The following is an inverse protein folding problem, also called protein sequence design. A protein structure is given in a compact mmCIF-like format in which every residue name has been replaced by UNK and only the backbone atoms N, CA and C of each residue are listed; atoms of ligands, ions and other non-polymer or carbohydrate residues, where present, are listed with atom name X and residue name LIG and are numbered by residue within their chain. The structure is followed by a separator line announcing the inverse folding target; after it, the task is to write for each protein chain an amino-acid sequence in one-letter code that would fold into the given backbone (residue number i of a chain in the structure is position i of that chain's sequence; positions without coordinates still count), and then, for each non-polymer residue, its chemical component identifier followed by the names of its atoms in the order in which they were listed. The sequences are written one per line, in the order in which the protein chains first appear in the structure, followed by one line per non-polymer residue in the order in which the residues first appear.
data_IF_686579376929
#
_entry.id   IF_686579376929
#
_cell.length_a   1.000
_cell.length_b   1.000
_cell.length_c   1.000
_cell.angle_alpha   90.00
_cell.angle_beta   90.00
_cell.angle_gamma   90.00
#
_symmetry.space_group_name_H-M   'P 1'
#
loop_
_entity.id
_entity.type
_entity.pdbx_description
1 polymer ?
#
# COMPACT_ATOMS: atom_id res chain seq x y z
N UNK A 1 -1.99 -60.57 -2.65
CA UNK A 1 -3.29 -60.56 -1.94
C UNK A 1 -3.92 -59.05 -1.23
N UNK A 2 -4.71 -58.66 -2.35
CA UNK A 2 -5.02 -57.21 -2.24
C UNK A 2 -6.48 -56.92 -0.93
N UNK A 3 -5.47 -55.50 -0.29
CA UNK A 3 -6.62 -55.51 0.38
C UNK A 3 -6.82 -54.07 0.57
N UNK A 4 -7.78 -53.56 -0.13
CA UNK A 4 -8.52 -52.47 -0.59
C UNK A 4 -9.25 -51.74 1.02
N UNK A 5 -8.93 -50.86 0.98
CA UNK A 5 -9.72 -50.30 2.74
C UNK A 5 -10.30 -48.70 1.69
N UNK A 6 -11.07 -48.45 2.02
CA UNK A 6 -12.17 -47.67 1.66
C UNK A 6 -11.81 -46.11 1.95
N UNK A 7 -11.48 -45.05 1.76
CA UNK A 7 -11.18 -43.77 2.58
C UNK A 7 -12.37 -43.06 1.89
N UNK A 8 -13.75 -42.75 2.26
CA UNK A 8 -14.71 -42.13 2.39
C UNK A 8 -14.47 -40.93 3.18
N UNK A 9 -14.18 -39.45 2.26
CA UNK A 9 -13.53 -38.11 2.55
C UNK A 9 -15.50 -37.57 2.93
N UNK A 10 -15.30 -37.44 4.06
CA UNK A 10 -16.62 -36.71 4.72
C UNK A 10 -16.62 -35.51 4.69
N UNK A 11 -16.79 -34.73 3.29
CA UNK A 11 -17.38 -33.07 3.55
C UNK A 11 -18.50 -33.04 4.45
N UNK A 12 -18.05 -32.11 5.31
CA UNK A 12 -19.26 -31.24 6.38
C UNK A 12 -18.72 -31.51 8.16
N UNK A 13 -18.18 -30.73 7.91
CA UNK A 13 -18.20 -29.86 9.38
C UNK A 13 -18.32 -28.73 9.13
N UNK A 14 -19.31 -27.68 8.81
CA UNK A 14 -19.67 -26.40 9.01
C UNK A 14 -18.97 -25.89 10.45
N UNK A 15 -18.08 -25.99 10.61
CA UNK A 15 -17.43 -24.56 11.65
C UNK A 15 -18.22 -23.47 11.32
N UNK A 16 -19.57 -23.54 12.70
CA UNK A 16 -20.28 -22.23 12.93
C UNK A 16 -19.22 -21.33 13.44
N UNK A 17 -19.13 -20.45 12.70
CA UNK A 17 -18.26 -18.87 12.96
C UNK A 17 -19.77 -18.10 13.29
N UNK A 18 -19.82 -17.85 14.71
CA UNK A 18 -20.50 -17.51 15.86
C UNK A 18 -20.92 -16.07 15.00
N UNK A 19 -22.02 -15.87 14.32
CA UNK A 19 -22.24 -14.31 14.23
C UNK A 19 -22.49 -13.34 15.26
N UNK A 20 -20.87 -12.82 15.05
CA UNK A 20 -20.89 -11.69 15.87
C UNK A 20 -22.13 -10.22 14.98
N UNK A 21 -22.56 -10.31 15.85
CA UNK A 21 -23.62 -9.10 16.04
C UNK A 21 -22.78 -7.48 14.97
N UNK A 22 -23.21 -7.71 13.77
CA UNK A 22 -22.16 -6.61 13.16
C UNK A 22 -22.18 -5.23 13.64
N UNK A 23 -21.18 -4.89 14.85
CA UNK A 23 -20.87 -3.53 15.42
C UNK A 23 -20.83 -2.59 13.63
N UNK A 24 -21.78 -1.72 12.84
CA UNK A 24 -21.87 -1.04 11.65
C UNK A 24 -20.86 -0.14 12.33
N UNK A 25 -19.56 -0.47 11.93
CA UNK A 25 -18.47 1.02 12.04
C UNK A 25 -19.25 2.28 11.24
N UNK A 26 -18.81 3.13 11.76
CA UNK A 26 -19.12 4.35 11.62
C UNK A 26 -18.58 4.59 10.04
N UNK A 27 -17.90 4.15 9.85
CA UNK A 27 -17.34 4.78 8.61
C UNK A 27 -17.89 4.15 7.50
N UNK A 28 -19.07 3.02 7.78
CA UNK A 28 -19.51 2.56 6.11
C UNK A 28 -20.94 3.01 6.71
N UNK A 29 -21.36 3.28 7.29
CA UNK A 29 -22.65 4.08 7.90
C UNK A 29 -22.95 5.31 6.25
N UNK A 30 -24.08 4.71 5.73
CA UNK A 30 -24.98 5.42 4.88
C UNK A 30 -24.70 5.34 3.64
N UNK A 31 -23.74 3.78 3.34
CA UNK A 31 -23.23 3.49 2.22
C UNK A 31 -23.97 2.22 1.73
N UNK A 32 -24.40 2.09 0.34
CA UNK A 32 -25.70 1.08 -0.14
C UNK A 32 -24.88 -0.36 -0.26
N UNK A 33 -23.59 -0.62 -0.70
CA UNK A 33 -23.05 -1.74 0.24
C UNK A 33 -22.62 -1.87 1.50
N UNK A 34 -22.38 -3.32 1.57
CA UNK A 34 -21.68 -3.78 2.99
C UNK A 34 -20.39 -3.92 2.87
N UNK A 35 -19.78 -3.36 4.53
CA UNK A 35 -18.35 -3.45 4.40
C UNK A 35 -17.57 -4.61 3.11
N UNK A 36 -18.05 -5.29 3.73
CA UNK A 36 -17.03 -6.70 2.78
C UNK A 36 -16.81 -6.41 1.25
N UNK A 37 -18.15 -5.33 0.69
CA UNK A 37 -18.41 -5.39 -0.68
C UNK A 37 -17.78 -4.41 -1.34
N UNK A 38 -17.33 -3.06 -0.06
CA UNK A 38 -16.61 -2.41 -0.44
C UNK A 38 -15.06 -2.35 -0.01
N UNK A 39 -14.89 -3.30 0.89
CA UNK A 39 -13.36 -3.53 1.10
C UNK A 39 -12.80 -4.05 0.24
N UNK A 40 -13.99 -5.16 -0.46
CA UNK A 40 -13.56 -6.59 -1.58
C UNK A 40 -12.93 -5.85 -2.76
N UNK A 41 -13.29 -4.63 -3.08
CA UNK A 41 -13.30 -3.45 -4.37
C UNK A 41 -12.17 -2.93 -3.88
N UNK A 42 -11.92 -2.57 -3.02
CA UNK A 42 -10.80 -1.38 -2.74
C UNK A 42 -9.59 -2.08 -2.51
N UNK A 43 -9.45 -3.40 -1.90
CA UNK A 43 -8.70 -4.20 -2.26
C UNK A 43 -8.49 -5.11 -3.27
N UNK A 44 -9.12 -5.37 -4.32
CA UNK A 44 -8.74 -5.78 -5.64
C UNK A 44 -8.21 -4.66 -6.25
N UNK A 45 -8.26 -3.46 -6.66
CA UNK A 45 -8.17 -2.25 -7.05
C UNK A 45 -7.05 -2.15 -6.43
N UNK A 46 -6.46 -2.03 -5.45
CA UNK A 46 -5.01 -1.53 -4.40
C UNK A 46 -3.90 -3.26 -5.16
N UNK A 47 -4.36 -4.36 -4.77
CA UNK A 47 -3.57 -5.42 -4.83
C UNK A 47 -3.38 -5.34 -6.49
N UNK A 48 -4.47 -5.90 -7.25
CA UNK A 48 -4.10 -6.21 -8.50
C UNK A 48 -4.23 -5.35 -9.68
N UNK A 49 -3.59 -4.71 -9.97
CA UNK A 49 -3.15 -3.96 -11.10
C UNK A 49 -4.20 -3.49 -12.22
N UNK A 50 -5.42 -3.71 -11.55
CA UNK A 50 -6.97 -3.23 -12.23
C UNK A 50 -7.31 -1.86 -12.75
N UNK A 51 -7.93 -1.67 -13.55
CA UNK A 51 -8.87 -0.36 -13.98
C UNK A 51 -10.12 -0.70 -12.89
N UNK A 52 -10.76 0.53 -12.77
CA UNK A 52 -11.77 1.00 -11.65
C UNK A 52 -13.03 -0.15 -12.42
N UNK A 53 -13.16 -0.03 -13.63
CA UNK A 53 -14.16 -0.92 -15.09
C UNK A 53 -13.55 -2.68 -14.49
N UNK A 54 -12.64 -2.93 -14.57
CA UNK A 54 -12.52 -4.33 -14.70
C UNK A 54 -12.41 -4.50 -13.16
N UNK A 55 -12.71 -3.83 -12.02
CA UNK A 55 -13.27 -4.33 -10.61
C UNK A 55 -14.91 -4.23 -10.96
N UNK A 56 -15.76 -3.46 -11.82
CA UNK A 56 -16.84 -3.43 -11.77
C UNK A 56 -17.58 -4.74 -12.53
N UNK A 57 -16.68 -5.12 -13.42
CA UNK A 57 -16.38 -6.44 -14.14
C UNK A 57 -16.65 -7.43 -13.22
N UNK A 58 -15.96 -7.58 -12.54
CA UNK A 58 -15.22 -8.56 -11.64
C UNK A 58 -16.39 -8.81 -10.39
N UNK A 59 -17.11 -7.22 -9.84
CA UNK A 59 -18.05 -7.54 -9.03
C UNK A 59 -19.58 -7.96 -9.66
N UNK A 60 -19.85 -7.36 -11.32
CA UNK A 60 -21.32 -8.18 -11.73
C UNK A 60 -21.10 -9.28 -11.66
N UNK A 61 -19.69 -10.09 -12.18
CA UNK A 61 -19.97 -11.05 -12.46
C UNK A 61 -20.23 -12.16 -10.96
N UNK A 62 -20.07 -11.55 -9.79
CA UNK A 62 -20.72 -12.14 -8.49
C UNK A 62 -21.83 -11.71 -8.40
N UNK A 63 -22.62 -11.27 -9.05
CA UNK A 63 -24.09 -10.28 -8.95
C UNK A 63 -24.10 -9.38 -8.00
N UNK A 64 -23.00 -8.69 -7.85
CA UNK A 64 -22.66 -7.50 -7.44
C UNK A 64 -22.72 -6.08 -8.20
N UNK A 65 -23.95 -5.03 -8.34
CA UNK A 65 -24.02 -4.41 -9.95
C UNK A 65 -23.55 -2.89 -8.91
N UNK A 66 -22.43 -2.53 -9.04
CA UNK A 66 -21.54 -1.64 -8.70
C UNK A 66 -21.02 -0.88 -9.87
N UNK A 67 -21.10 0.80 -9.67
CA UNK A 67 -20.53 1.89 -10.92
C UNK A 67 -19.00 1.57 -11.08
N UNK A 68 -18.16 1.76 -11.52
CA UNK A 68 -16.80 2.24 -11.60
C UNK A 68 -16.31 3.33 -11.60
N UNK A 69 -17.66 4.30 -10.94
CA UNK A 69 -17.18 6.01 -10.28
C UNK A 69 -17.21 5.47 -9.03
N UNK A 70 -18.70 4.72 -8.75
CA UNK A 70 -18.60 4.10 -6.85
C UNK A 70 -17.19 3.55 -6.65
N UNK A 71 -16.60 2.36 -7.30
CA UNK A 71 -15.68 2.11 -7.04
C UNK A 71 -14.64 2.86 -6.83
N UNK A 72 -14.42 4.20 -7.66
CA UNK A 72 -13.73 5.47 -7.52
C UNK A 72 -13.82 5.77 -5.96
N UNK A 73 -15.06 6.18 -5.60
CA UNK A 73 -15.23 7.09 -4.68
C UNK A 73 -14.85 6.15 -3.20
N UNK A 74 -15.17 4.86 -3.18
CA UNK A 74 -14.72 3.97 -2.09
C UNK A 74 -12.87 3.77 -1.97
N UNK A 75 -12.29 3.61 -3.05
CA UNK A 75 -11.03 3.71 -2.94
C UNK A 75 -10.48 4.69 -2.18
N UNK A 76 -10.68 5.81 -3.21
CA UNK A 76 -10.74 7.24 -2.55
C UNK A 76 -10.61 7.54 -0.91
N UNK A 77 -11.71 7.23 -0.71
CA UNK A 77 -12.31 7.30 1.08
C UNK A 77 -11.79 6.20 1.42
N UNK A 78 -11.92 5.17 1.64
CA UNK A 78 -11.13 3.87 2.28
C UNK A 78 -9.70 3.84 2.32
N UNK A 79 -8.72 3.93 1.42
CA UNK A 79 -7.88 3.71 0.96
C UNK A 79 -6.99 4.70 2.49
N UNK A 80 -7.08 5.83 2.82
CA UNK A 80 -6.90 6.56 3.53
C UNK A 80 -7.06 6.26 4.80
N UNK A 81 -8.23 5.69 5.25
CA UNK A 81 -8.59 5.33 6.91
C UNK A 81 -8.29 3.43 6.84
N UNK A 82 -8.12 3.01 6.25
CA UNK A 82 -7.15 1.39 5.91
C UNK A 82 -5.75 1.86 6.52
N UNK A 83 -5.20 2.92 6.17
CA UNK A 83 -3.62 2.99 5.98
C UNK A 83 -3.40 3.68 7.33
N UNK A 84 -4.35 4.45 8.29
CA UNK A 84 -4.73 5.40 9.45
C UNK A 84 -5.20 4.08 10.38
N UNK A 85 -5.73 3.21 10.15
CA UNK A 85 -6.31 2.39 11.22
C UNK A 85 -5.07 0.98 11.38
N UNK A 86 -4.74 0.84 10.10
CA UNK A 86 -2.95 -0.29 10.44
C UNK A 86 -1.76 0.02 11.14
N UNK A 87 -1.76 1.41 11.29
CA UNK A 87 -0.48 2.57 11.97
C UNK A 87 0.20 1.97 13.04
N UNK A 88 -1.11 1.11 13.98
CA UNK A 88 -0.66 1.20 15.17
C UNK A 88 -0.14 -0.01 15.00
N UNK A 89 -0.41 -1.30 13.94
CA UNK A 89 0.00 -2.53 13.69
C UNK A 89 1.39 -2.44 12.88
N UNK A 90 1.75 -1.53 12.64
CA UNK A 90 2.98 -1.42 11.63
C UNK A 90 4.07 -1.40 12.51
N UNK A 91 5.41 -2.35 11.78
CA UNK A 91 6.90 -2.63 12.86
C UNK A 91 7.43 -1.34 12.07
N UNK A 92 7.95 -1.22 13.58
CA UNK A 92 9.24 -0.12 13.43
C UNK A 92 10.18 -0.24 12.33
N UNK A 93 10.42 0.97 11.38
CA UNK A 93 11.29 1.45 10.34
C UNK A 93 12.37 0.69 10.91
N UNK A 94 13.50 0.10 10.10
CA UNK A 94 14.53 0.29 10.12
C UNK A 94 15.57 1.49 10.31
N UNK A 95 17.25 1.37 10.05
CA UNK A 95 17.91 2.52 10.43
C UNK A 95 18.22 3.28 9.07
N UNK A 96 18.29 2.06 8.28
CA UNK A 96 19.26 2.46 6.83
C UNK A 96 18.28 2.87 6.05
N UNK A 97 18.11 3.93 5.15
CA UNK A 97 17.27 4.59 4.64
C UNK A 97 17.70 4.61 2.41
N UNK A 98 17.05 4.14 2.09
CA UNK A 98 17.52 3.97 0.81
C UNK A 98 16.36 4.84 -0.04
N UNK A 99 16.85 6.40 -0.24
CA UNK A 99 15.86 7.38 -0.68
C UNK A 99 15.94 7.60 -2.44
N UNK A 100 14.97 7.73 -2.88
CA UNK A 100 15.39 8.35 -4.49
C UNK A 100 13.69 8.96 -4.69
N UNK A 101 13.79 9.76 -5.87
CA UNK A 101 12.53 10.14 -6.63
C UNK A 101 12.36 9.81 -8.06
N UNK A 102 11.81 9.23 -8.50
CA UNK A 102 10.84 8.69 -9.46
C UNK A 102 9.49 9.91 -9.99
N UNK A 103 9.11 9.71 -11.52
CA UNK A 103 8.20 10.78 -12.23
C UNK A 103 6.98 9.67 -12.53
N UNK A 104 5.70 10.10 -12.11
CA UNK A 104 4.66 9.19 -12.80
C UNK A 104 3.99 10.54 -13.75
N UNK A 105 3.12 10.27 -14.79
CA UNK A 105 1.85 11.58 -15.07
C UNK A 105 1.04 11.20 -14.42
N UNK A 106 0.08 12.35 -13.98
CA UNK A 106 -0.76 12.90 -13.79
C UNK A 106 -1.87 13.70 -14.22
N UNK A 107 -3.41 13.08 -14.88
CA UNK A 107 -3.46 14.23 -16.32
C UNK A 107 -2.65 14.13 -17.63
N UNK A 108 -1.83 13.44 -18.12
CA UNK A 108 -0.88 14.17 -18.68
C UNK A 108 0.30 14.87 -18.26
N UNK A 109 0.57 15.16 -16.92
CA UNK A 109 1.45 16.05 -16.50
C UNK A 109 2.47 15.32 -15.94
N UNK A 110 3.54 15.61 -16.10
CA UNK A 110 4.64 14.90 -15.12
C UNK A 110 4.51 15.27 -13.70
N UNK A 111 4.84 14.26 -12.40
CA UNK A 111 4.60 14.50 -11.25
C UNK A 111 5.89 14.07 -10.75
N UNK A 112 6.56 14.34 -9.53
CA UNK A 112 7.70 13.86 -8.71
C UNK A 112 7.21 12.48 -7.66
N UNK A 113 7.29 11.48 -7.40
CA UNK A 113 7.02 10.90 -6.27
C UNK A 113 8.35 10.35 -5.55
N UNK A 114 9.01 11.60 -4.14
CA UNK A 114 10.10 10.73 -3.58
C UNK A 114 9.18 9.97 -2.65
N UNK A 115 10.57 8.81 -2.27
CA UNK A 115 9.95 7.41 -1.52
C UNK A 115 11.28 6.79 -1.00
N UNK A 116 10.65 6.60 0.60
CA UNK A 116 12.08 5.76 1.02
C UNK A 116 11.23 4.36 1.36
N UNK A 117 12.43 3.25 1.31
CA UNK A 117 12.46 2.12 1.73
C UNK A 117 13.63 1.67 2.75
N UNK A 118 13.52 0.61 3.97
CA UNK A 118 14.74 0.40 4.94
C UNK A 118 15.53 -0.72 3.97
N UNK A 119 16.12 -1.20 5.08
CA UNK A 119 16.72 -2.01 4.72
C UNK A 119 16.27 -3.64 4.66
N UNK A 120 15.07 -3.75 5.04
CA UNK A 120 14.48 -4.93 5.25
C UNK A 120 13.03 -4.53 3.85
N UNK A 121 13.62 -3.70 3.28
CA UNK A 121 12.67 -3.36 1.92
C UNK A 121 10.91 -2.55 2.66
N UNK A 122 10.87 -2.31 4.29
CA UNK A 122 9.70 -1.93 4.16
C UNK A 122 9.51 -0.42 3.14
N UNK A 123 8.52 0.20 2.69
CA UNK A 123 8.64 1.56 2.31
C UNK A 123 8.23 2.29 3.48
N UNK A 124 8.95 3.28 3.81
CA UNK A 124 8.67 3.76 5.14
C UNK A 124 8.08 4.79 4.97
N UNK A 125 7.81 5.92 3.52
CA UNK A 125 7.18 6.94 3.53
C UNK A 125 7.10 6.95 1.58
N UNK A 126 6.32 8.08 1.22
CA UNK A 126 5.99 8.54 0.04
C UNK A 126 5.03 9.72 -0.20
N UNK A 127 5.87 10.89 -1.00
CA UNK A 127 5.37 11.92 -0.99
C UNK A 127 5.53 12.58 -2.63
N UNK A 128 3.88 13.02 -2.82
CA UNK A 128 3.60 12.78 -4.17
C UNK A 128 3.67 15.04 -4.77
N UNK A 129 4.90 15.19 -5.53
CA UNK A 129 4.90 16.52 -5.65
C UNK A 129 4.67 16.89 -7.04
N UNK A 130 4.35 18.27 -7.62
CA UNK A 130 4.70 18.68 -8.41
C UNK A 130 5.91 19.72 -9.28
N UNK A 131 7.06 19.76 -8.40
CA UNK A 131 8.46 19.84 -8.80
C UNK A 131 9.12 19.30 -7.88
N UNK A 132 10.40 19.15 -8.85
CA UNK A 132 11.25 18.39 -8.24
C UNK A 132 12.45 19.62 -8.21
N UNK A 133 12.07 19.74 -6.87
CA UNK A 133 12.75 20.78 -5.85
C UNK A 133 13.39 20.86 -4.42
N UNK A 134 14.20 21.17 -3.76
CA UNK A 134 14.68 21.44 -2.45
C UNK A 134 13.53 21.60 -0.96
N UNK A 135 12.64 22.38 -2.01
CA UNK A 135 11.49 22.14 -0.63
C UNK A 135 10.76 20.84 -0.72
N UNK A 136 10.32 20.50 -2.06
CA UNK A 136 9.23 19.06 -2.07
C UNK A 136 10.59 18.02 -1.76
N UNK A 137 12.01 18.02 -1.68
CA UNK A 137 12.69 17.13 -0.96
C UNK A 137 12.80 17.29 0.64
N UNK A 138 12.79 18.71 1.29
CA UNK A 138 12.99 18.62 2.36
C UNK A 138 11.26 18.79 3.13
N UNK A 139 10.52 18.69 2.41
CA UNK A 139 9.26 18.52 3.11
C UNK A 139 8.91 16.69 3.34
N UNK A 140 9.15 15.70 1.97
CA UNK A 140 9.20 14.69 2.34
C UNK A 140 10.08 14.44 3.63
N UNK A 141 11.65 14.88 3.82
CA UNK A 141 11.90 13.96 4.81
C UNK A 141 12.04 15.07 6.12
N UNK A 142 10.88 15.93 6.33
CA UNK A 142 10.76 16.45 7.72
C UNK A 142 9.59 15.42 7.88
N UNK A 143 8.72 15.08 7.19
CA UNK A 143 7.77 14.07 7.19
C UNK A 143 7.83 13.00 7.78
N UNK A 144 8.88 12.14 6.95
CA UNK A 144 9.02 10.95 7.16
C UNK A 144 10.00 10.87 8.39
N UNK A 145 11.05 11.94 9.09
CA UNK A 145 11.71 12.23 10.01
C UNK A 145 10.66 12.46 11.45
N UNK A 146 9.74 13.25 11.26
CA UNK A 146 8.48 13.36 12.13
C UNK A 146 7.54 11.76 12.81
N UNK A 147 7.37 11.06 11.86
CA UNK A 147 6.65 10.26 11.57
C UNK A 147 7.35 8.88 12.03
N UNK A 148 8.92 8.97 11.72
CA UNK A 148 9.70 7.14 11.96
C UNK A 148 11.07 7.79 12.68
N UNK A 149 11.32 8.62 13.13
CA UNK A 149 12.58 8.84 13.96
C UNK A 149 13.84 9.22 12.70
N UNK A 150 14.86 9.21 13.29
CA UNK A 150 16.02 9.27 12.71
C UNK A 150 16.65 8.01 12.01
N UNK A 151 16.99 8.10 10.98
CA UNK A 151 18.21 6.72 10.66
C UNK A 151 19.39 7.47 11.01
N UNK A 152 20.08 6.24 10.49
CA UNK A 152 21.63 6.02 11.39
C UNK A 152 22.61 5.85 9.68
N UNK A 153 21.79 5.87 8.76
CA UNK A 153 22.67 5.90 7.21
C UNK A 153 21.05 6.25 6.07
N UNK A 154 21.58 7.21 5.09
CA UNK A 154 21.17 7.55 4.15
C UNK A 154 21.41 6.90 3.02
N UNK A 155 20.78 6.29 2.31
CA UNK A 155 21.37 6.03 0.51
C UNK A 155 20.42 6.93 -0.51
N UNK A 156 21.44 7.81 -1.13
CA UNK A 156 20.61 8.57 -2.05
C UNK A 156 20.99 8.55 -3.79
N UNK A 157 20.45 8.63 -4.52
CA UNK A 157 21.45 9.56 -5.79
C UNK A 157 22.21 10.85 -5.95
N UNK A 158 23.08 10.76 -7.00
CA UNK A 158 23.90 12.22 -6.68
C UNK A 158 22.61 13.23 -7.17
N UNK A 159 21.37 12.98 -6.67
CA UNK A 159 20.39 14.83 -7.57
C UNK A 159 20.40 15.20 -6.16
N UNK A 160 21.27 16.67 -6.52
CA UNK A 160 21.52 18.03 -5.88
C UNK A 160 20.73 18.27 -4.82
N UNK A 161 19.46 18.38 -4.80
CA UNK A 161 18.27 18.31 -4.28
C UNK A 161 18.41 17.23 -2.57
N UNK A 162 18.61 16.02 -3.18
CA UNK A 162 18.64 15.08 -1.73
C UNK A 162 20.07 15.17 -0.99
N UNK A 163 20.81 15.33 -2.00
CA UNK A 163 22.51 15.54 -1.04
C UNK A 163 22.06 16.71 -0.47
N UNK A 164 21.67 17.99 -0.36
CA UNK A 164 21.81 18.85 0.21
C UNK A 164 20.34 18.80 1.27
N UNK A 165 19.41 17.93 1.04
CA UNK A 165 18.97 18.00 2.21
C UNK A 165 19.11 17.00 3.39
N UNK A 166 19.63 16.28 2.58
CA UNK A 166 20.73 14.81 3.73
C UNK A 166 21.46 15.82 4.64
N UNK A 167 21.61 16.84 4.22
CA UNK A 167 23.58 17.53 5.10
C UNK A 167 22.95 18.38 6.16
N UNK A 168 21.57 19.02 5.57
CA UNK A 168 21.00 20.23 6.38
C UNK A 168 19.76 19.55 7.04
N UNK A 169 19.24 18.28 7.44
CA UNK A 169 18.55 17.95 7.97
C UNK A 169 19.10 16.80 9.15
N UNK A 170 19.97 16.11 8.35
CA UNK A 170 20.65 14.76 9.10
C UNK A 170 22.14 14.95 8.80
N UNK A 171 22.70 15.82 9.61
CA UNK A 171 23.73 16.54 10.15
C UNK A 171 24.70 14.69 10.76
N UNK A 172 25.60 14.58 10.89
CA UNK A 172 26.36 13.66 11.19
C UNK A 172 25.43 11.67 10.95
N UNK A 173 24.69 11.93 9.83
CA UNK A 173 24.22 10.64 9.28
C UNK A 173 25.49 10.52 8.61
N UNK A 174 25.35 9.01 8.60
CA UNK A 174 26.17 8.31 7.24
C UNK A 174 25.43 8.79 5.51
N UNK A 175 25.77 9.34 4.81
CA UNK A 175 25.40 9.50 3.66
C UNK A 175 26.20 8.68 2.64
N UNK A 176 25.15 7.68 2.27
CA UNK A 176 25.81 6.90 1.24
C UNK A 176 25.50 7.09 -0.09
N UNK A 177 26.32 7.82 -1.23
CA UNK A 177 26.23 8.28 -2.85
C UNK A 177 26.44 6.87 -3.66
N UNK A 178 27.43 5.90 -3.49
CA UNK A 178 27.63 5.17 -4.33
C UNK A 178 26.94 4.71 -5.00
N UNK A 179 27.28 4.64 -6.32
CA UNK A 179 26.62 3.94 -7.61
C UNK A 179 26.18 2.54 -7.11
N UNK A 180 25.02 2.54 -7.33
CA UNK A 180 24.64 0.45 -7.42
C UNK A 180 23.93 0.69 -5.97
N UNK A 181 24.63 1.34 -4.99
CA UNK A 181 23.64 1.09 -3.42
C UNK A 181 22.98 1.46 -3.52
N UNK A 182 22.02 1.96 -4.27
CA UNK A 182 20.71 2.92 -4.41
C UNK A 182 19.73 1.66 -5.36
N UNK A 183 19.99 0.71 -5.44
CA UNK A 183 19.32 -0.33 -6.79
C UNK A 183 18.06 -1.24 -6.26
N UNK A 184 18.58 -1.08 -4.58
CA UNK A 184 16.46 -1.30 -3.51
C UNK A 184 15.59 -0.51 -4.06
N UNK A 185 15.52 0.36 -3.80
CA UNK A 185 14.75 1.73 -3.95
C UNK A 185 14.43 1.90 -5.87
N UNK A 186 15.19 1.38 -6.79
CA UNK A 186 14.52 1.22 -8.14
C UNK A 186 14.11 0.60 -8.45
N UNK A 187 14.06 -1.02 -7.57
CA UNK A 187 13.57 -2.21 -8.08
C UNK A 187 12.23 -1.73 -7.13
N UNK A 188 11.75 -1.01 -6.39
CA UNK A 188 10.49 -0.53 -5.63
C UNK A 188 10.25 0.49 -6.63
N UNK A 189 10.70 1.46 -7.44
CA UNK A 189 10.00 1.97 -8.25
C UNK A 189 9.46 1.32 -9.83
N UNK A 190 9.94 0.60 -9.72
CA UNK A 190 9.59 -0.50 -11.48
C UNK A 190 8.74 -1.04 -10.75
N UNK A 191 8.19 -1.82 -9.97
CA UNK A 191 6.81 -2.06 -9.17
C UNK A 191 5.42 -1.28 -9.52
N UNK A 192 5.97 0.26 -9.03
CA UNK A 192 4.94 0.89 -8.84
C UNK A 192 4.62 1.45 -10.17
N UNK A 193 5.92 1.55 -10.92
CA UNK A 193 5.28 1.99 -12.48
C UNK A 193 4.86 0.88 -13.22
N UNK A 194 5.26 -0.66 -12.72
CA UNK A 194 4.32 -1.87 -13.27
C UNK A 194 3.02 -1.62 -13.35
N UNK A 195 2.64 -1.21 -11.53
CA UNK A 195 0.96 -1.09 -11.06
C UNK A 195 0.34 0.34 -12.36
N UNK A 196 1.14 1.21 -11.84
CA UNK A 196 0.62 2.25 -12.72
C UNK A 196 0.25 1.95 -14.62
N UNK A 197 0.97 1.40 -14.89
CA UNK A 197 0.82 1.13 -16.03
C UNK A 197 -0.26 0.75 -17.16
N UNK A 198 -1.05 -0.35 -15.76
CA UNK A 198 -2.49 -1.25 -15.74
C UNK A 198 -3.26 -0.49 -15.83
N UNK A 199 -3.19 0.62 -14.51
CA UNK A 199 -4.30 1.06 -14.21
C UNK A 199 -5.02 2.54 -14.75
N UNK A 200 -4.70 2.96 -16.26
CA UNK A 200 -5.02 3.53 -17.22
C UNK A 200 -4.90 5.19 -16.60
N UNK A 201 -4.08 5.01 -15.77
CA UNK A 201 -3.63 6.63 -15.45
C UNK A 201 -4.23 7.35 -14.44
N UNK A 202 -3.70 8.40 -13.66
CA UNK A 202 -4.42 9.29 -12.88
C UNK A 202 -4.77 10.41 -12.98
N UNK A 203 -5.35 10.98 -13.05
CA UNK A 203 -6.54 11.98 -13.25
C UNK A 203 -6.09 13.64 -12.03
N UNK A 204 -5.94 12.85 -11.29
CA UNK A 204 -5.98 14.29 -10.12
C UNK A 204 -4.32 14.02 -9.24
N UNK A 205 -3.69 15.09 -8.77
CA UNK A 205 -2.61 14.56 -7.84
C UNK A 205 -3.16 14.17 -6.38
N UNK A 206 -4.42 14.24 -5.98
CA UNK A 206 -5.42 13.77 -5.03
C UNK A 206 -5.01 12.47 -5.19
N UNK A 207 -5.71 12.00 -6.33
CA UNK A 207 -5.81 10.63 -6.72
C UNK A 207 -4.49 9.61 -6.63
N UNK A 208 -3.92 10.74 -7.03
CA UNK A 208 -2.13 10.05 -6.99
C UNK A 208 -1.89 9.75 -5.73
N UNK A 209 -1.91 10.42 -4.95
CA UNK A 209 -1.27 10.06 -3.62
C UNK A 209 -1.89 9.08 -3.13
N UNK A 210 -3.24 9.06 -3.08
CA UNK A 210 -4.01 8.27 -2.54
C UNK A 210 -3.30 6.48 -2.94
N UNK A 211 -3.65 6.32 -4.50
CA UNK A 211 -3.21 5.48 -5.32
C UNK A 211 -1.69 4.67 -4.76
N UNK A 212 -1.06 5.52 -4.99
CA UNK A 212 0.35 5.47 -4.25
C UNK A 212 0.88 5.04 -2.82
N UNK A 213 0.42 5.89 -1.83
CA UNK A 213 -0.01 5.14 -0.53
C UNK A 213 -0.75 4.08 -0.38
N UNK A 214 -1.76 3.56 -1.25
CA UNK A 214 -1.99 2.54 -0.90
C UNK A 214 -1.57 1.32 -1.90
N UNK A 215 -0.99 1.65 -2.65
CA UNK A 215 0.33 0.63 -3.34
C UNK A 215 1.46 0.11 -2.41
N UNK A 216 1.75 1.98 -1.39
CA UNK A 216 3.67 1.56 -0.12
C UNK A 216 2.31 0.25 0.79
N UNK A 217 1.16 0.72 1.01
CA UNK A 217 0.09 -0.15 1.93
C UNK A 217 0.54 -1.33 1.87
N UNK A 218 -0.40 -1.80 0.57
CA UNK A 218 -0.37 -2.97 -0.02
C UNK A 218 1.11 -3.96 -0.21
N UNK A 219 2.09 -3.05 -0.56
CA UNK A 219 3.75 -3.97 -0.46
C UNK A 219 4.06 -4.19 0.69
N UNK A 220 3.75 -3.62 1.92
CA UNK A 220 4.33 -3.19 3.05
C UNK A 220 3.17 -4.35 3.82
N UNK A 221 2.35 -4.89 3.65
CA UNK A 221 0.81 -6.20 4.34
C UNK A 221 1.51 -7.21 3.51
N UNK A 222 2.09 -7.36 2.11
CA UNK A 222 2.51 -8.60 1.89
C UNK A 222 3.72 -9.24 1.69
N UNK A 223 4.86 -7.62 2.49
CA UNK A 223 6.02 -7.98 2.96
C UNK A 223 6.06 -8.76 4.66
N UNK A 224 5.24 -8.30 4.80
CA UNK A 224 4.99 -9.09 6.57
C UNK A 224 5.38 -7.52 7.27
N UNK A 225 5.52 -6.03 7.17
CA UNK A 225 5.09 -5.44 7.83
C UNK A 225 4.63 -4.54 8.81
N UNK A 226 3.41 -5.22 8.94
CA UNK A 226 1.89 -5.17 9.69
C UNK A 226 2.09 -6.59 10.96
N UNK A 227 1.76 -6.49 11.86
CA UNK A 227 0.82 -7.46 12.42
C UNK A 227 -0.59 -7.66 12.16
N UNK A 228 -0.58 -7.92 10.92
CA UNK A 228 -2.13 -7.98 10.28
C UNK A 228 -2.01 -9.07 9.37
N UNK A 229 -2.99 -10.21 9.31
CA UNK A 229 -3.42 -11.18 8.97
C UNK A 229 -1.81 -12.18 8.61
N UNK A 230 -1.34 -12.32 9.82
CA UNK A 230 -0.04 -13.08 10.82
C UNK A 230 -0.57 -14.98 10.45
N UNK A 231 -1.61 -15.02 11.19
CA UNK A 231 -2.24 -16.24 11.27
C UNK A 231 -2.61 -17.23 10.25
N UNK A 232 -2.69 -16.21 8.75
CA UNK A 232 -3.37 -16.96 7.47
C UNK A 232 -2.20 -18.64 7.44
N UNK A 233 -1.27 -18.59 7.70
CA UNK A 233 0.47 -19.74 7.35
C UNK A 233 0.27 -19.37 5.55
N UNK A 234 -0.64 -18.50 5.09
CA UNK A 234 -0.76 -18.21 3.52
C UNK A 234 -0.61 -16.76 2.73
N UNK A 235 1.09 -16.78 2.63
CA UNK A 235 1.06 -15.36 2.26
C UNK A 235 0.35 -14.66 1.30
N UNK A 236 -0.32 -15.42 -0.02
CA UNK A 236 -1.38 -14.68 -0.29
C UNK A 236 -2.46 -14.08 -0.05
N UNK A 237 -3.19 -15.05 1.45
CA UNK A 237 -4.00 -14.24 2.25
C UNK A 237 -3.81 -13.33 2.83
N UNK A 238 -2.43 -13.37 3.30
CA UNK A 238 -2.18 -12.06 4.37
C UNK A 238 -3.10 -10.71 3.89
N UNK A 239 -3.13 -10.41 2.71
CA UNK A 239 -3.25 -9.20 2.55
C UNK A 239 -5.07 -9.23 2.66
N UNK A 240 -5.78 -9.68 2.13
CA UNK A 240 -7.25 -10.69 2.38
C UNK A 240 -7.45 -10.40 4.05
N UNK A 241 -6.91 -11.00 5.00
CA UNK A 241 -7.06 -11.27 6.03
C UNK A 241 -6.61 -9.99 6.94
N UNK A 242 -5.73 -9.34 6.55
CA UNK A 242 -5.55 -7.86 7.10
C UNK A 242 -6.62 -6.94 6.42
N UNK A 243 -7.62 -6.89 5.85
CA UNK A 243 -8.25 -6.11 5.37
C UNK A 243 -9.80 -6.39 5.73
N UNK A 244 -9.93 -7.67 6.23
CA UNK A 244 -10.90 -8.21 7.00
C UNK A 244 -10.94 -8.19 8.78
N UNK A 245 -9.81 -7.83 9.54
CA UNK A 245 -8.89 -7.55 10.60
C UNK A 245 -9.54 -5.83 10.43
N UNK A 246 -9.26 -5.03 9.73
CA UNK A 246 -9.36 -3.86 9.72
C UNK A 246 -10.84 -2.97 9.40
N UNK A 247 -11.68 -3.74 9.12
CA UNK A 247 -12.62 -4.31 8.38
C UNK A 247 -13.93 -3.46 9.85
N UNK A 248 -13.25 -4.46 11.51
CA UNK A 248 -13.42 -4.08 12.72
C UNK A 248 -13.44 -3.09 13.41
N UNK A 249 -12.26 -1.92 12.61
CA UNK A 249 -11.65 -1.08 13.02
C UNK A 249 -12.15 0.42 12.91
N UNK A 250 -12.40 0.52 11.16
CA UNK A 250 -12.66 1.87 10.70
C UNK A 250 -13.89 2.54 10.67
#
# INVERSE_FOLDING_TARGET
MLCCVDGSVRFGERVSVGRRSPVESASFAGYRFPPEVILLAVRWYLRYGLSYRAVEELLVERGIEVDHVTVYRRVQRFTPLLIDAARPCRHSVGDRWFVDETYVKVAGVWRYVYRAVDQYGQVIDVYVSKRRNLYAAGHFFTTALVAHGRPAEVTTDLAAPLLRIVDELLPGVIHDIERYANNRIENDHGRLKARLRSMRGLSTDRTASVVINGHAFIQNLRRGHYELGVETGNECLRVATAFDELADVI
#
